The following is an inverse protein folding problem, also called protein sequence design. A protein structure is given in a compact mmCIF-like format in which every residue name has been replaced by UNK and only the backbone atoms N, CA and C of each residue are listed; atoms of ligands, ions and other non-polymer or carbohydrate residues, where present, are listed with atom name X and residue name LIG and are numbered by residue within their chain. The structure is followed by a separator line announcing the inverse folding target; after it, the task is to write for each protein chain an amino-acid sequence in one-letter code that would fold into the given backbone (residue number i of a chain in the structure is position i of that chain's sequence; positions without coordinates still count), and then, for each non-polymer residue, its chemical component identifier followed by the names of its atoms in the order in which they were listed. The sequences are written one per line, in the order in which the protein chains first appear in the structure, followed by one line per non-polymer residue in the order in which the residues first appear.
data_IF_536952807442
#
_entry.id   IF_536952807442
#
_cell.length_a   1.000
_cell.length_b   1.000
_cell.length_c   1.000
_cell.angle_alpha   90.00
_cell.angle_beta   90.00
_cell.angle_gamma   90.00
#
_symmetry.space_group_name_H-M   'P 1'
#
loop_
_entity.id
_entity.type
_entity.pdbx_description
1 polymer ?
#
# COMPACT_ATOMS: atom_id res chain seq x y z
N UNK A 1 -7.08 5.72 12.67
CA UNK A 1 -6.87 5.65 11.10
C UNK A 1 -5.08 6.47 10.82
N UNK A 2 -4.90 7.34 11.44
CA UNK A 2 -3.79 8.27 11.07
C UNK A 2 -2.90 7.73 11.93
N UNK A 3 -2.95 7.33 12.96
CA UNK A 3 -1.66 6.48 13.51
C UNK A 3 -0.96 5.53 12.93
N UNK A 4 -1.93 4.30 12.47
CA UNK A 4 -1.78 3.26 11.45
C UNK A 4 -1.23 3.80 10.40
N UNK A 5 -1.60 4.78 9.56
CA UNK A 5 -1.29 5.29 8.33
C UNK A 5 0.33 5.87 8.70
N UNK A 6 0.75 6.72 9.62
CA UNK A 6 2.31 6.87 10.32
C UNK A 6 2.71 5.46 10.10
N UNK A 7 2.66 4.54 10.62
CA UNK A 7 2.78 3.35 10.60
C UNK A 7 3.13 2.92 9.86
N UNK A 8 2.63 2.93 9.03
CA UNK A 8 2.87 2.21 7.78
C UNK A 8 3.89 2.96 6.86
N UNK A 9 3.30 4.32 6.97
CA UNK A 9 4.32 5.46 5.93
C UNK A 9 5.69 4.69 6.27
N UNK A 10 5.97 4.70 7.49
CA UNK A 10 7.18 4.04 8.25
C UNK A 10 7.87 2.91 7.85
N UNK A 11 6.70 1.79 7.66
CA UNK A 11 7.05 0.57 7.43
C UNK A 11 7.53 0.71 5.83
N UNK A 12 6.75 1.57 5.18
CA UNK A 12 7.14 1.45 3.79
C UNK A 12 8.71 2.16 3.38
N UNK A 13 9.10 2.97 4.08
CA UNK A 13 10.59 3.54 3.76
C UNK A 13 11.15 2.51 4.01
N UNK A 14 10.91 1.51 5.24
CA UNK A 14 11.83 0.54 5.74
C UNK A 14 11.98 -0.25 4.33
N UNK A 15 10.76 -0.77 3.97
CA UNK A 15 10.35 -1.68 2.78
C UNK A 15 11.10 -1.05 1.54
N UNK A 16 11.20 0.41 1.27
CA UNK A 16 12.10 0.55 0.16
C UNK A 16 13.48 0.54 0.14
N UNK A 17 13.95 0.71 1.39
CA UNK A 17 15.55 0.40 1.61
C UNK A 17 15.94 -1.39 2.15
N UNK A 18 15.06 -1.92 2.32
CA UNK A 18 15.12 -3.37 1.98
C UNK A 18 15.70 -3.68 0.33
N UNK A 19 14.54 -3.37 -0.38
CA UNK A 19 14.82 -3.26 -1.66
C UNK A 19 16.19 -2.83 -2.62
N UNK A 20 17.10 -1.84 -1.52
CA UNK A 20 18.47 -1.47 -2.50
C UNK A 20 19.04 -2.68 -2.44
N UNK A 21 18.97 -3.83 -1.70
CA UNK A 21 20.06 -5.25 -2.07
C UNK A 21 19.13 -6.06 -3.43
N UNK A 22 17.95 -5.41 -3.68
CA UNK A 22 17.73 -6.14 -4.66
C UNK A 22 18.71 -5.59 -5.95
N UNK A 23 18.25 -7.02 -7.03
CA UNK A 23 19.21 -7.11 -8.59
C UNK A 23 18.26 -6.12 -9.03
N UNK A 24 17.11 -6.06 -9.14
CA UNK A 24 16.44 -4.65 -10.09
C UNK A 24 15.79 -3.55 -8.85
N UNK A 25 16.24 -2.92 -8.59
CA UNK A 25 15.54 -2.17 -6.89
C UNK A 25 14.70 -1.04 -6.94
N UNK A 26 14.66 -0.30 -8.42
CA UNK A 26 13.97 0.44 -9.03
C UNK A 26 12.41 0.88 -8.95
N UNK A 27 11.63 -0.42 -9.68
CA UNK A 27 10.13 -0.65 -9.67
C UNK A 27 9.72 -0.96 -8.46
N UNK A 28 10.61 -1.54 -7.48
CA UNK A 28 10.69 -1.82 -6.12
C UNK A 28 10.43 -0.33 -5.41
N UNK A 29 11.24 0.21 -5.09
CA UNK A 29 11.58 1.71 -4.60
C UNK A 29 10.53 2.19 -4.86
N UNK A 30 10.40 2.56 -6.04
CA UNK A 30 8.93 3.35 -6.89
C UNK A 30 7.93 2.93 -6.17
N UNK A 31 7.59 1.50 -5.98
CA UNK A 31 5.99 0.91 -5.38
C UNK A 31 5.73 1.24 -3.62
N UNK A 32 6.95 0.96 -3.06
CA UNK A 32 6.74 1.51 -1.82
C UNK A 32 6.99 2.80 -1.32
N UNK A 33 7.92 3.69 -2.42
CA UNK A 33 7.93 5.27 -1.64
C UNK A 33 6.23 5.97 -2.48
N UNK A 34 5.79 5.35 -3.11
CA UNK A 34 4.26 5.89 -3.35
C UNK A 34 3.16 5.35 -2.73
N UNK A 35 3.56 4.13 -2.29
CA UNK A 35 2.37 3.90 -1.08
C UNK A 35 2.76 4.46 0.56
N UNK A 36 4.19 4.89 0.71
CA UNK A 36 4.76 5.37 2.06
C UNK A 36 4.30 7.64 1.32
N UNK A 37 3.94 7.92 0.51
CA UNK A 37 3.50 9.12 0.33
C UNK A 37 2.22 9.10 0.76
N UNK A 38 1.17 8.44 0.11
CA UNK A 38 -0.20 7.89 0.29
C UNK A 38 -0.42 7.54 1.59
N UNK A 39 0.26 7.20 2.37
CA UNK A 39 -0.26 6.76 3.80
C UNK A 39 0.61 7.78 4.52
N UNK A 40 1.61 8.30 4.59
CA UNK A 40 1.90 9.76 5.21
C UNK A 40 0.60 11.08 4.67
N UNK A 41 0.28 11.31 3.55
CA UNK A 41 -0.65 12.36 3.55
C UNK A 41 -1.84 11.98 4.29
N UNK A 42 -2.29 10.71 4.15
CA UNK A 42 -3.59 10.19 5.27
C UNK A 42 -2.89 10.40 6.76
N UNK A 43 -1.98 9.87 7.01
CA UNK A 43 -1.77 10.32 8.26
C UNK A 43 -1.39 12.08 8.76
N UNK A 44 -1.28 12.48 7.79
CA UNK A 44 -1.88 14.23 8.08
C UNK A 44 -3.05 14.88 7.41
N UNK A 45 -3.99 13.58 7.94
CA UNK A 45 -5.51 13.90 7.55
C UNK A 45 -5.78 14.24 6.34
N UNK A 46 -5.19 14.11 5.29
CA UNK A 46 -5.21 14.49 3.89
C UNK A 46 -5.55 13.35 2.93
N UNK A 47 -6.44 12.42 3.39
CA UNK A 47 -6.79 10.90 2.49
C UNK A 47 -6.44 10.87 1.29
N UNK A 48 -6.22 10.73 0.24
CA UNK A 48 -6.58 11.24 -1.33
C UNK A 48 -7.03 9.50 -1.75
N UNK A 49 -8.69 9.50 -1.53
CA UNK A 49 -9.13 8.47 -1.96
C UNK A 49 -9.23 7.84 -3.09
N UNK A 50 -8.60 8.92 -4.55
CA UNK A 50 -8.74 8.13 -5.67
C UNK A 50 -7.71 7.90 -5.90
N UNK A 51 -6.45 8.29 -5.81
CA UNK A 51 -4.75 8.17 -6.05
C UNK A 51 -4.80 6.50 -4.99
N UNK A 52 -5.29 6.46 -4.11
CA UNK A 52 -5.37 5.27 -3.02
C UNK A 52 -5.75 4.30 -3.62
N UNK A 53 -7.36 4.51 -4.52
CA UNK A 53 -7.94 3.34 -5.32
C UNK A 53 -6.78 2.86 -6.51
N UNK A 54 -6.27 3.79 -7.34
CA UNK A 54 -5.47 3.38 -8.32
C UNK A 54 -4.21 2.52 -8.08
N UNK A 55 -3.83 3.13 -6.92
CA UNK A 55 -2.15 2.62 -6.32
C UNK A 55 -3.02 1.01 -5.71
N UNK A 56 -4.20 0.70 -5.56
CA UNK A 56 -4.72 -0.37 -4.92
C UNK A 56 -4.86 -0.92 -6.22
N UNK A 57 -5.41 -0.95 -7.39
CA UNK A 57 -5.30 -1.75 -8.45
C UNK A 57 -4.21 -1.95 -9.25
N UNK A 58 -3.06 -0.93 -9.19
CA UNK A 58 -1.97 -1.09 -9.90
C UNK A 58 -1.03 -2.45 -9.20
N UNK A 59 -0.99 -2.00 -7.85
CA UNK A 59 -0.07 -3.07 -6.84
C UNK A 59 -0.84 -4.35 -6.89
N UNK A 60 -2.30 -4.40 -7.12
CA UNK A 60 -2.71 -5.75 -7.49
C UNK A 60 -2.59 -6.21 -8.55
N UNK A 61 -2.68 -5.86 -9.82
CA UNK A 61 -2.67 -6.12 -11.18
C UNK A 61 -0.96 -6.74 -10.99
N UNK A 62 0.27 -5.87 -10.68
CA UNK A 62 0.87 -6.24 -10.22
C UNK A 62 1.37 -7.83 -9.85
N UNK A 63 1.11 -7.66 -8.38
CA UNK A 63 0.68 -8.69 -7.53
C UNK A 63 0.40 -9.87 -8.28
N UNK A 64 -0.87 -9.84 -9.09
CA UNK A 64 -1.24 -11.17 -9.92
C UNK A 64 -0.49 -11.77 -10.72
N UNK A 65 0.53 -10.76 -11.26
CA UNK A 65 1.37 -11.21 -12.65
C UNK A 65 2.48 -11.88 -11.37
N UNK A 66 2.83 -12.13 -10.44
CA UNK A 66 3.72 -12.59 -9.54
C UNK A 66 3.38 -13.25 -8.28
N UNK A 67 1.74 -13.68 -8.20
CA UNK A 67 0.97 -14.32 -7.52
C UNK A 67 1.52 -16.16 -8.10
N UNK A 68 1.63 -16.49 -8.91
CA UNK A 68 2.31 -18.30 -9.11
C UNK A 68 3.41 -18.00 -8.24
N UNK A 69 4.37 -17.46 -8.60
CA UNK A 69 5.70 -17.64 -7.62
C UNK A 69 5.28 -17.96 -5.69
N UNK A 70 3.98 -17.57 -5.66
CA UNK A 70 3.78 -18.02 -4.26
C UNK A 70 3.41 -19.52 -4.29
N UNK A 71 3.16 -20.33 -4.89
CA UNK A 71 2.62 -21.65 -5.33
C UNK A 71 3.55 -22.30 -4.59
N UNK A 72 4.16 -23.23 -3.67
CA UNK A 72 5.19 -23.56 -3.16
C UNK A 72 6.35 -23.13 -3.28
N UNK A 73 5.83 -21.96 -2.44
CA UNK A 73 7.18 -21.19 -1.90
C UNK A 73 7.38 -21.50 -0.91
N UNK A 74 9.07 -21.73 -0.48
CA UNK A 74 9.00 -22.38 1.29
C UNK A 74 8.96 -21.67 2.05
N UNK A 75 9.00 -21.99 3.25
CA UNK A 75 8.55 -20.77 4.07
C UNK A 75 10.10 -19.88 4.86
N UNK A 76 11.19 -20.12 4.18
CA UNK A 76 12.34 -19.85 4.56
C UNK A 76 12.27 -18.18 3.28
N UNK A 77 11.14 -18.23 2.25
CA UNK A 77 11.36 -17.17 1.17
C UNK A 77 11.01 -16.13 1.90
N UNK A 78 10.25 -16.27 3.19
CA UNK A 78 9.57 -15.37 3.96
C UNK A 78 10.23 -14.83 5.02
N UNK A 79 11.02 -16.04 5.38
CA UNK A 79 12.19 -15.46 6.99
C UNK A 79 13.42 -15.35 6.65
N UNK A 80 13.95 -15.62 5.82
CA UNK A 80 15.19 -15.59 5.35
C UNK A 80 15.65 -13.87 5.33
N UNK A 81 16.72 -13.22 6.13
CA UNK A 81 17.39 -12.34 5.64
C UNK A 81 17.93 -11.96 4.65
N UNK A 82 19.20 -13.58 4.15
CA UNK A 82 19.89 -13.84 3.16
C UNK A 82 19.53 -13.77 1.90
N UNK A 83 19.54 -12.48 1.52
CA UNK A 83 19.13 -12.20 0.10
C UNK A 83 20.11 -13.06 -1.40
N UNK A 84 20.80 -13.85 -1.27
CA UNK A 84 21.41 -14.93 -2.12
C UNK A 84 21.01 -15.73 -2.77
N UNK A 85 20.03 -16.22 -2.35
CA UNK A 85 19.14 -17.70 -2.57
C UNK A 85 18.25 -17.24 -4.07
N UNK A 86 18.33 -17.00 -4.83
CA UNK A 86 17.83 -16.76 -6.24
C UNK A 86 16.89 -17.70 -6.12
N UNK A 87 16.26 -18.48 -5.71
CA UNK A 87 15.03 -19.10 -5.46
C UNK A 87 14.27 -18.64 -4.35
N UNK A 88 14.15 -17.63 -3.86
CA UNK A 88 13.34 -16.69 -2.97
C UNK A 88 13.05 -15.38 -3.06
N UNK A 89 13.14 -14.70 -4.69
CA UNK A 89 12.97 -13.03 -4.50
C UNK A 89 11.56 -12.79 -4.50
N UNK A 90 11.19 -13.94 -5.78
CA UNK A 90 9.89 -13.49 -6.00
C UNK A 90 8.43 -13.49 -5.33
N UNK A 91 8.45 -14.54 -3.93
CA UNK A 91 7.77 -14.83 -3.33
C UNK A 91 7.49 -13.20 -2.30
N UNK A 92 8.74 -12.78 -2.35
CA UNK A 92 8.77 -12.01 -0.94
C UNK A 92 8.13 -9.85 -2.11
N UNK A 93 8.30 -10.30 -3.25
CA UNK A 93 7.93 -9.69 -4.01
C UNK A 93 6.43 -9.06 -3.72
N UNK A 94 5.67 -10.42 -4.09
CA UNK A 94 4.10 -10.92 -3.87
C UNK A 94 3.88 -10.41 -3.15
N UNK A 95 4.53 -10.97 -1.55
CA UNK A 95 4.19 -10.47 -0.17
C UNK A 95 3.95 -8.81 -0.14
N UNK A 96 5.21 -8.39 -0.43
CA UNK A 96 5.04 -6.80 -0.81
C UNK A 96 4.03 -5.89 -1.32
N UNK A 97 4.25 -6.63 -2.54
CA UNK A 97 2.67 -5.72 -3.33
C UNK A 97 1.54 -5.98 -2.78
N UNK A 98 0.96 -7.56 -2.33
CA UNK A 98 -0.21 -7.77 -1.29
C UNK A 98 -0.03 -6.47 -0.30
N UNK A 99 0.58 -6.23 0.43
CA UNK A 99 0.57 -5.73 1.60
C UNK A 99 0.04 -4.13 1.15
N UNK A 100 0.61 -3.77 -0.12
CA UNK A 100 1.00 -2.18 -0.70
C UNK A 100 -0.26 -2.24 -1.26
N UNK A 101 -1.14 -3.10 -1.81
CA UNK A 101 -2.61 -3.29 -2.78
C UNK A 101 -3.52 -3.16 -1.51
N UNK A 102 -3.29 -4.26 -0.42
CA UNK A 102 -4.10 -4.50 0.18
C UNK A 102 -4.40 -2.94 1.18
N UNK A 103 -3.50 -2.11 2.07
CA UNK A 103 -3.11 -1.14 2.57
C UNK A 103 -3.54 -0.23 1.96
N UNK A 104 -3.34 0.46 0.62
CA UNK A 104 -4.20 1.30 -0.32
C UNK A 104 -5.60 1.54 -0.47
N UNK A 105 -6.05 -0.11 -0.23
CA UNK A 105 -7.35 -0.80 -0.72
C UNK A 105 -8.15 0.03 0.64
N UNK A 106 -7.52 -0.23 2.15
CA UNK A 106 -8.23 0.39 2.94
C UNK A 106 -8.12 1.68 3.39
N UNK A 107 -7.41 2.94 2.52
CA UNK A 107 -7.14 3.59 2.71
C UNK A 107 -8.41 4.47 1.93
N UNK A 108 -8.32 4.04 0.70
CA UNK A 108 -9.32 4.63 -0.19
C UNK A 108 -10.47 4.01 0.27
N UNK A 109 -11.01 3.11 0.84
CA UNK A 109 -11.94 2.57 1.12
C UNK A 109 -12.27 3.85 2.57
N UNK A 110 -11.58 3.76 3.77
CA UNK A 110 -11.45 4.75 4.54
C UNK A 110 -11.76 6.15 4.14
N UNK A 111 -11.18 6.80 3.47
CA UNK A 111 -11.03 8.10 2.54
C UNK A 111 -12.56 8.35 2.13
N UNK A 112 -13.19 7.33 1.20
CA UNK A 112 -14.51 7.45 0.51
C UNK A 112 -15.49 7.39 1.98
N UNK A 113 -15.33 6.67 2.95
CA UNK A 113 -16.78 7.00 4.02
C UNK A 113 -16.42 8.34 4.74
N UNK A 114 -15.58 9.15 4.65
CA UNK A 114 -15.44 10.58 5.59
C UNK A 114 -16.14 11.23 4.45
N UNK A 115 -15.70 11.32 3.12
CA UNK A 115 -16.12 12.02 2.10
C UNK A 115 -17.92 11.85 2.00
N UNK A 116 -18.88 10.94 2.17
CA UNK A 116 -19.78 10.48 2.28
C UNK A 116 -20.41 11.26 3.47
N UNK A 117 -20.01 10.92 4.67
CA UNK A 117 -19.83 11.99 5.95
C UNK A 117 -20.59 13.35 5.85
N UNK A 118 -19.52 13.85 5.13
CA UNK A 118 -19.10 15.45 5.43
C UNK A 118 -19.80 16.17 3.71
N UNK A 119 -20.55 14.96 2.82
CA UNK A 119 -21.70 15.58 2.08
C UNK A 119 -23.01 14.86 2.77
N UNK A 120 -23.06 14.32 3.75
CA UNK A 120 -24.52 14.00 4.17
C UNK A 120 -24.77 15.44 5.58
N UNK A 121 -23.58 15.92 5.72
CA UNK A 121 -23.41 17.10 6.93
C UNK A 121 -23.87 18.20 6.59
N UNK A 122 -23.07 18.94 5.06
CA UNK A 122 -23.34 19.96 4.39
C UNK A 122 -24.75 19.61 3.81
N UNK A 123 -25.52 18.90 3.12
CA UNK A 123 -26.73 18.55 2.74
C UNK A 123 -28.28 18.77 3.81
N UNK A 124 -27.93 18.43 4.69
CA UNK A 124 -28.75 19.10 6.14
C UNK A 124 -28.50 20.46 6.57
N UNK A 125 -27.22 20.80 6.51
CA UNK A 125 -27.22 22.01 7.08
C UNK A 125 -27.91 23.48 6.05
N UNK A 126 -27.90 22.81 4.65
CA UNK A 126 -28.25 23.36 3.53
C UNK A 126 -29.87 23.35 3.45
N UNK A 127 -30.73 22.77 4.21
CA UNK A 127 -31.75 22.44 4.44
C UNK A 127 -32.51 23.36 4.88
N UNK A 128 -32.18 23.30 6.66
CA UNK A 128 -32.46 24.30 7.87
C UNK A 128 -32.10 25.91 7.34
N UNK A 129 -31.43 25.94 6.21
CA UNK A 129 -31.09 27.67 6.01
C UNK A 129 -31.99 27.95 5.38
N UNK A 130 -33.09 27.79 4.13
CA UNK A 130 -34.29 27.74 3.40
C UNK A 130 -35.25 27.70 3.98
#
# INVERSE_FOLDING_TARGET
MRVAAGFFAALFVVGALVQLNDPDPIPWIAGYAIASVLSLAAALGRPHRIANAVAAILFGIWFVSLAPSLIGAPQEAFTSFEMQAVFHEEPREAGGLALLSSWSAALAYWAGRRETSERQDSAWAGADAG
#
